data_IF_894208002032
#
_entry.id   IF_894208002032
#
_cell.length_a   1.000
_cell.length_b   1.000
_cell.length_c   1.000
_cell.angle_alpha   90.00
_cell.angle_beta   90.00
_cell.angle_gamma   90.00
#
_symmetry.space_group_name_H-M   'P 1'
#
loop_
_entity.id
_entity.type
_entity.pdbx_description
1 polymer ?
#
# COMPACT_ATOMS: atom_id res chain seq x y z
N UNK A 1 -19.99 -9.70 -10.36
CA UNK A 1 -19.63 -9.06 -9.16
C UNK A 1 -20.43 -7.89 -8.90
N UNK A 2 -21.15 -7.92 -7.85
CA UNK A 2 -21.77 -6.66 -7.69
C UNK A 2 -20.38 -5.17 -7.44
N UNK A 3 -21.23 -3.59 -6.97
CA UNK A 3 -19.91 -3.24 -7.10
C UNK A 3 -19.37 -3.68 -5.28
N UNK A 4 -20.00 -3.73 -4.31
CA UNK A 4 -19.46 -4.36 -2.93
C UNK A 4 -18.41 -5.63 -3.24
N UNK A 5 -18.49 -6.40 -3.84
CA UNK A 5 -17.55 -7.09 -4.29
C UNK A 5 -16.33 -6.75 -4.76
N UNK A 6 -16.58 -6.38 -5.91
CA UNK A 6 -15.41 -5.64 -6.49
C UNK A 6 -14.58 -4.22 -5.66
N UNK A 7 -15.07 -3.48 -4.75
CA UNK A 7 -14.43 -2.87 -3.75
C UNK A 7 -13.97 -3.96 -2.95
N UNK A 8 -13.78 -4.69 -2.09
CA UNK A 8 -13.41 -5.92 -1.64
C UNK A 8 -12.08 -6.24 -2.07
N UNK A 9 -12.10 -6.38 -3.54
CA UNK A 9 -10.76 -7.10 -4.56
C UNK A 9 -10.16 -5.65 -4.45
N UNK A 10 -10.80 -4.31 -4.73
CA UNK A 10 -9.88 -2.90 -4.71
C UNK A 10 -8.85 -2.62 -3.46
N UNK A 11 -10.05 -2.55 -2.35
CA UNK A 11 -9.48 -2.23 -0.90
C UNK A 11 -8.33 -2.69 -0.79
N UNK A 12 -8.25 -3.93 -0.83
CA UNK A 12 -6.55 -4.11 -0.05
C UNK A 12 -5.09 -3.86 -1.50
N UNK A 13 -5.41 -3.98 -2.57
CA UNK A 13 -4.47 -3.63 -3.36
C UNK A 13 -4.31 -2.00 -3.13
N UNK A 14 -5.12 -1.17 -3.50
CA UNK A 14 -4.70 0.06 -2.66
C UNK A 14 -4.10 0.20 -1.64
N UNK A 15 -4.33 -0.43 -0.65
CA UNK A 15 -3.86 -0.07 0.91
C UNK A 15 -2.28 -0.89 0.85
N UNK A 16 -1.81 -2.07 0.24
CA UNK A 16 -1.11 -2.63 -0.34
C UNK A 16 0.16 -1.44 -1.35
N UNK A 17 -0.62 -0.78 -2.34
CA UNK A 17 0.18 0.22 -3.07
C UNK A 17 0.29 1.48 -2.39
N UNK A 18 -0.54 2.21 -1.46
CA UNK A 18 -0.27 3.07 -0.07
C UNK A 18 0.96 2.58 0.80
N UNK A 19 1.30 1.69 1.38
CA UNK A 19 2.63 1.18 2.08
C UNK A 19 3.94 1.65 1.09
N UNK A 20 3.51 1.18 -0.52
CA UNK A 20 5.20 1.36 -1.41
C UNK A 20 5.40 3.25 -1.65
N UNK A 21 4.10 3.80 -1.27
CA UNK A 21 3.95 5.21 -1.53
C UNK A 21 4.51 5.93 -0.08
N UNK A 22 4.32 5.17 1.13
CA UNK A 22 4.66 6.17 2.22
C UNK A 22 6.27 5.50 2.37
N UNK A 23 6.66 4.49 2.12
CA UNK A 23 8.21 4.11 1.97
C UNK A 23 8.99 4.59 0.92
N UNK A 24 8.51 5.26 -0.09
CA UNK A 24 9.16 6.03 -1.04
C UNK A 24 9.23 7.37 -0.42
N UNK A 25 8.06 8.31 0.33
CA UNK A 25 7.69 9.68 0.48
C UNK A 25 8.76 9.72 1.91
N UNK A 26 8.99 8.47 2.72
CA UNK A 26 9.94 8.51 3.17
C UNK A 26 11.55 8.35 3.13
N UNK A 27 11.76 7.70 2.40
CA UNK A 27 13.23 7.75 2.03
C UNK A 27 13.84 9.20 1.13
N UNK A 28 12.55 9.17 0.39
CA UNK A 28 12.78 10.87 -0.22
C UNK A 28 13.02 12.40 0.59
N UNK A 29 12.12 11.89 1.70
CA UNK A 29 12.31 13.05 2.66
C UNK A 29 13.54 12.66 3.73
N UNK A 30 14.13 12.03 3.85
CA UNK A 30 15.38 11.68 4.46
C UNK A 30 16.31 11.94 3.87
N UNK A 31 16.52 11.85 2.73
CA UNK A 31 17.64 12.46 1.71
C UNK A 31 17.83 13.63 1.36
N UNK A 32 16.83 15.11 1.34
CA UNK A 32 16.77 16.24 1.03
C UNK A 32 16.29 16.58 2.30
N UNK A 33 16.09 16.15 3.45
CA UNK A 33 15.89 16.83 4.83
C UNK A 33 17.48 17.84 5.08
N UNK A 34 18.33 17.34 4.37
CA UNK A 34 19.89 18.11 4.72
C UNK A 34 19.60 19.24 3.58
N UNK A 35 18.99 19.27 2.55
CA UNK A 35 19.43 20.25 1.83
C UNK A 35 18.02 21.23 2.04
N UNK A 36 17.14 20.86 1.82
CA UNK A 36 16.05 21.32 1.89
C UNK A 36 15.06 20.67 2.73
N UNK A 37 14.56 21.36 4.21
CA UNK A 37 13.80 21.08 4.96
C UNK A 37 12.19 21.65 4.36
N UNK A 38 11.92 22.34 3.91
CA UNK A 38 10.25 22.46 3.66
C UNK A 38 9.91 21.77 3.02
N UNK A 39 10.66 20.87 1.43
CA UNK A 39 10.31 20.17 0.60
C UNK A 39 10.42 18.63 1.83
N UNK A 40 11.11 18.49 2.55
CA UNK A 40 10.99 17.21 3.29
C UNK A 40 9.72 16.91 4.20
N UNK A 41 9.56 18.47 4.43
CA UNK A 41 8.01 18.65 5.54
C UNK A 41 7.11 18.28 4.68
N UNK A 42 7.22 18.78 3.45
CA UNK A 42 5.95 18.25 3.25
C UNK A 42 5.78 17.04 2.59
N UNK A 43 6.97 16.31 1.94
CA UNK A 43 7.16 14.39 2.04
C UNK A 43 6.31 13.97 3.22
N UNK A 44 6.39 14.48 4.49
CA UNK A 44 6.16 13.92 5.65
C UNK A 44 4.72 13.97 5.89
N UNK A 45 4.01 15.08 5.40
CA UNK A 45 2.76 15.78 5.57
C UNK A 45 1.99 14.91 4.65
N UNK A 46 2.69 14.84 3.50
CA UNK A 46 1.96 13.51 2.59
C UNK A 46 1.67 12.31 2.83
N UNK A 47 3.01 11.74 3.48
CA UNK A 47 2.85 10.56 4.02
C UNK A 47 1.89 10.35 5.32
N UNK A 48 1.51 11.46 6.32
CA UNK A 48 1.06 11.56 7.12
C UNK A 48 -0.74 11.33 6.53
N UNK A 49 -0.91 12.10 5.09
CA UNK A 49 -2.11 12.10 5.03
C UNK A 49 -2.37 10.84 4.13
N UNK A 50 -1.65 10.15 3.70
CA UNK A 50 -1.43 9.23 3.06
C UNK A 50 -1.64 7.89 4.12
N UNK A 51 -1.28 8.13 5.67
CA UNK A 51 -1.70 7.09 6.48
C UNK A 51 -3.38 7.02 6.98
N UNK A 52 -3.74 8.69 7.19
CA UNK A 52 -5.11 8.44 7.02
C UNK A 52 -5.89 8.07 6.17
N UNK A 53 -5.94 8.19 4.85
CA UNK A 53 -6.66 7.56 3.42
C UNK A 53 -6.45 6.11 3.81
N UNK A 54 -5.40 5.32 4.25
CA UNK A 54 -5.24 4.29 4.42
C UNK A 54 -5.96 3.32 5.89
N UNK A 55 -6.60 4.15 6.87
CA UNK A 55 -7.27 4.10 8.01
C UNK A 55 -8.48 3.85 7.49
N UNK A 56 -9.02 5.06 6.84
CA UNK A 56 -10.02 4.77 6.00
C UNK A 56 -10.69 3.36 5.43
N UNK A 57 -9.79 3.38 4.45
CA UNK A 57 -9.71 2.59 3.67
C UNK A 57 -9.84 1.15 4.11
N UNK A 58 -9.64 1.17 5.01
CA UNK A 58 -9.54 -0.32 6.06
C UNK A 58 -10.53 -0.43 6.81
N UNK A 59 -11.26 0.92 6.96
CA UNK A 59 -12.96 0.89 7.31
C UNK A 59 -13.32 0.08 6.09
N UNK A 60 -13.50 0.82 5.44
CA UNK A 60 -14.04 0.63 4.45
C UNK A 60 -13.92 -0.57 3.78
N UNK A 61 -12.95 -1.83 4.20
CA UNK A 61 -12.68 -3.13 3.70
C UNK A 61 -13.95 -3.99 4.40
N UNK A 62 -13.36 -3.32 5.97
CA UNK A 62 -14.23 -4.34 7.09
C UNK A 62 -15.60 -3.74 6.97
N UNK A 63 -15.97 -2.89 6.87
CA UNK A 63 -17.77 -2.35 6.62
C UNK A 63 -18.34 -2.94 5.02
N UNK A 64 -17.05 -3.36 3.98
CA UNK A 64 -17.42 -3.94 2.84
C UNK A 64 -18.06 -5.43 3.16
N UNK A 65 -17.41 -6.06 4.17
CA UNK A 65 -17.25 -7.68 4.50
C UNK A 65 -15.92 -8.48 3.55
N UNK A 66 -15.17 -7.20 4.00
CA UNK A 66 -13.38 -8.01 3.58
C UNK A 66 -12.64 -8.29 4.59
N UNK A 67 -12.08 -9.36 4.38
CA UNK A 67 -11.32 -9.59 5.36
C UNK A 67 -9.38 -8.35 5.80
N UNK A 68 -9.37 -7.70 6.87
CA UNK A 68 -8.21 -7.51 6.92
C UNK A 68 -6.77 -8.05 7.43
N UNK A 69 -6.46 -8.33 6.26
CA UNK A 69 -5.24 -9.16 5.96
C UNK A 69 -4.34 -8.67 6.70
N UNK A 70 -4.00 -8.58 7.98
CA UNK A 70 -2.64 -8.66 9.38
C UNK A 70 -1.50 -8.74 8.21
N UNK A 71 -0.60 -8.23 7.98
CA UNK A 71 0.52 -8.13 7.28
C UNK A 71 1.20 -9.66 7.74
N UNK A 72 0.85 -10.70 6.93
CA UNK A 72 1.39 -11.62 7.56
C UNK A 72 1.52 -13.33 6.94
N UNK A 73 0.79 -13.09 5.78
CA UNK A 73 0.45 -14.25 4.75
C UNK A 73 1.29 -13.78 3.13
N UNK A 74 2.44 -14.05 3.02
CA UNK A 74 3.28 -14.12 1.69
C UNK A 74 1.98 -15.14 0.85
N UNK A 75 1.61 -14.95 -0.18
CA UNK A 75 0.57 -15.63 -1.39
C UNK A 75 2.44 -16.21 -2.08
N UNK A 76 3.08 -16.67 -1.66
CA UNK A 76 3.98 -17.36 -2.67
C UNK A 76 3.33 -17.81 -4.02
N UNK A 77 3.46 -17.15 -5.36
CA UNK A 77 2.84 -17.43 -6.54
C UNK A 77 4.00 -17.95 -6.79
N UNK A 78 3.94 -19.54 -7.06
CA UNK A 78 4.59 -20.60 -7.75
C UNK A 78 4.90 -19.74 -9.04
N UNK A 79 5.89 -19.33 -9.50
CA UNK A 79 6.18 -19.36 -10.86
C UNK A 79 6.62 -20.59 -11.51
N UNK A 80 6.23 -21.54 -11.95
CA UNK A 80 6.58 -22.92 -12.60
C UNK A 80 7.20 -22.43 -14.01
N UNK A 81 8.71 -22.48 -12.85
CA UNK A 81 9.67 -22.37 -14.39
C UNK A 81 9.77 -23.79 -14.92
N UNK A 82 9.27 -23.56 -16.29
CA UNK A 82 9.28 -24.44 -17.17
C UNK A 82 10.54 -25.05 -17.67
N UNK A 83 11.82 -25.42 -17.62
CA UNK A 83 12.86 -25.81 -17.75
C UNK A 83 12.34 -26.79 -18.98
N UNK A 84 12.71 -26.45 -20.41
CA UNK A 84 12.83 -27.30 -21.37
C UNK A 84 13.70 -28.14 -21.87
N UNK A 85 14.35 -29.47 -21.54
CA UNK A 85 15.62 -29.81 -22.46
C UNK A 85 15.64 -30.25 -23.74
N UNK A 86 16.34 -29.89 -24.48
CA UNK A 86 17.13 -30.13 -25.59
C UNK A 86 18.22 -29.36 -25.91
#
# INVERSE_FOLDING_TARGET
MNTIEKLRVMLPHWIEHNASHLNEFAGWAAQVEKTDQDIAALLHQAAASLRDADQALRKALTLSGGEVKEQGAHHHHHHHHHNLPE
#
